data_IF_588942682167
#
_entry.id   IF_588942682167
#
_cell.length_a   1.000
_cell.length_b   1.000
_cell.length_c   1.000
_cell.angle_alpha   90.00
_cell.angle_beta   90.00
_cell.angle_gamma   90.00
#
_symmetry.space_group_name_H-M   'P 1'
#
loop_
_entity.id
_entity.type
_entity.pdbx_description
1 polymer ?
#
# COMPACT_ATOMS: atom_id res chain seq x y z
N UNK A 1 -1.03 -3.28 -26.93
CA UNK A 1 -2.16 -2.39 -26.34
C UNK A 1 -3.12 -3.35 -25.06
N UNK A 2 -3.79 -4.54 -25.66
CA UNK A 2 -4.31 -5.31 -24.63
C UNK A 2 -3.26 -6.20 -23.33
N UNK A 3 -2.04 -6.53 -24.32
CA UNK A 3 -1.39 -6.86 -22.98
C UNK A 3 -0.57 -5.78 -22.34
N UNK A 4 -0.42 -5.03 -22.82
CA UNK A 4 0.38 -4.07 -22.06
C UNK A 4 -0.68 -3.43 -20.51
N UNK A 5 -2.00 -3.06 -21.02
CA UNK A 5 -3.38 -3.06 -20.08
C UNK A 5 -3.18 -4.46 -18.94
N UNK A 6 -3.21 -5.64 -19.59
CA UNK A 6 -3.66 -7.14 -18.79
C UNK A 6 -1.66 -7.05 -18.02
N UNK A 7 -1.13 -6.99 -18.43
CA UNK A 7 -0.03 -6.13 -17.28
C UNK A 7 0.13 -5.17 -16.00
N UNK A 8 -0.71 -4.08 -16.79
CA UNK A 8 -0.65 -2.74 -15.92
C UNK A 8 -1.85 -2.63 -14.84
N UNK A 9 -3.17 -3.76 -15.36
CA UNK A 9 -4.14 -3.29 -14.68
C UNK A 9 -4.09 -4.66 -13.15
N UNK A 10 -3.10 -5.43 -13.27
CA UNK A 10 -2.61 -6.47 -12.49
C UNK A 10 -2.02 -5.51 -10.75
N UNK A 11 -1.74 -4.31 -11.35
CA UNK A 11 -0.93 -3.46 -10.55
C UNK A 11 -2.11 -2.44 -9.88
N UNK A 12 -3.06 -2.55 -10.50
CA UNK A 12 -4.43 -1.87 -9.59
C UNK A 12 -6.02 -2.61 -9.55
N UNK A 13 -5.39 -3.28 -8.20
CA UNK A 13 -6.62 -3.90 -7.63
C UNK A 13 -7.98 -3.58 -7.31
N UNK A 14 -8.19 -2.10 -7.38
CA UNK A 14 -9.67 -2.19 -7.22
C UNK A 14 -10.28 -1.93 -8.41
N UNK A 15 -9.74 -1.31 -9.69
CA UNK A 15 -9.77 -0.99 -11.25
C UNK A 15 -10.20 -2.89 -11.82
N UNK A 16 -9.16 -3.12 -11.67
CA UNK A 16 -9.23 -5.20 -12.17
C UNK A 16 -10.66 -5.97 -11.66
N UNK A 17 -11.10 -5.56 -9.96
CA UNK A 17 -12.22 -5.79 -9.25
C UNK A 17 -13.59 -5.70 -10.28
N UNK A 18 -13.48 -4.76 -10.97
CA UNK A 18 -14.37 -3.97 -11.98
C UNK A 18 -14.68 -4.03 -13.22
N UNK A 19 -13.84 -3.57 -14.03
CA UNK A 19 -13.72 -2.92 -15.13
C UNK A 19 -12.48 -4.89 -16.06
N UNK A 20 -13.36 -5.20 -16.53
CA UNK A 20 -12.38 -6.22 -17.42
C UNK A 20 -11.45 -5.26 -18.45
N UNK A 21 -10.41 -5.92 -19.07
CA UNK A 21 -9.48 -5.57 -19.65
C UNK A 21 -9.60 -4.99 -21.04
N UNK A 22 -10.40 -5.56 -21.10
CA UNK A 22 -11.06 -4.89 -22.69
C UNK A 22 -12.06 -4.08 -22.62
N UNK A 23 -12.62 -3.54 -21.76
CA UNK A 23 -13.41 -2.32 -21.18
C UNK A 23 -11.98 -1.42 -21.09
N UNK A 24 -11.42 -1.80 -20.28
CA UNK A 24 -10.54 -0.37 -20.05
C UNK A 24 -9.81 0.07 -21.09
N UNK A 25 -9.25 -0.63 -22.55
CA UNK A 25 -8.64 -0.63 -23.49
C UNK A 25 -9.63 0.49 -24.32
N UNK A 26 -11.24 0.11 -23.95
CA UNK A 26 -11.74 0.98 -24.96
C UNK A 26 -12.13 2.00 -24.55
N UNK A 27 -12.14 2.00 -22.68
CA UNK A 27 -12.42 3.33 -22.28
C UNK A 27 -11.10 4.65 -22.31
N UNK A 28 -9.80 3.72 -22.66
CA UNK A 28 -8.97 4.77 -22.54
C UNK A 28 -8.71 4.99 -24.38
N UNK A 29 -9.11 4.38 -25.77
CA UNK A 29 -9.55 4.86 -26.57
C UNK A 29 -10.53 5.93 -26.86
N UNK A 30 -11.66 5.58 -26.19
CA UNK A 30 -12.85 6.96 -25.94
C UNK A 30 -11.97 8.57 -25.44
N UNK A 31 -11.68 8.13 -24.58
CA UNK A 31 -10.59 9.19 -23.59
C UNK A 31 -9.46 9.81 -24.25
N UNK A 32 -7.91 9.26 -24.76
CA UNK A 32 -7.75 9.31 -25.33
C UNK A 32 -6.94 9.15 -26.42
N UNK A 33 -7.94 8.50 -27.18
CA UNK A 33 -7.33 7.37 -28.71
C UNK A 33 -6.98 8.41 -29.28
N UNK A 34 -7.46 9.69 -29.38
CA UNK A 34 -6.77 11.12 -30.73
C UNK A 34 -5.53 11.27 -30.64
N UNK A 35 -4.95 11.70 -29.99
CA UNK A 35 -3.67 11.88 -28.68
C UNK A 35 -2.67 11.33 -28.68
N UNK A 36 -3.32 10.20 -28.06
CA UNK A 36 -2.43 8.75 -28.51
C UNK A 36 -1.95 8.49 -30.00
N UNK A 37 -3.07 8.33 -30.82
CA UNK A 37 -2.56 8.05 -32.07
C UNK A 37 -1.72 8.75 -32.60
N UNK A 38 -1.75 9.88 -32.33
CA UNK A 38 -0.53 10.93 -32.49
C UNK A 38 1.05 10.73 -32.01
N UNK A 39 1.14 10.46 -30.82
CA UNK A 39 2.04 10.10 -30.08
C UNK A 39 2.38 9.07 -30.75
N UNK A 40 2.12 7.84 -30.16
CA UNK A 40 2.44 6.20 -31.20
C UNK A 40 3.28 6.85 -32.88
N UNK A 41 2.02 7.20 -33.46
CA UNK A 41 3.21 7.80 -35.05
C UNK A 41 3.89 8.54 -35.17
N UNK A 42 4.84 9.23 -34.08
CA UNK A 42 5.96 9.94 -33.86
C UNK A 42 6.84 8.98 -33.31
N UNK A 43 6.35 7.98 -33.15
CA UNK A 43 7.76 7.15 -32.36
C UNK A 43 8.10 6.49 -33.63
N UNK A 44 9.87 6.23 -33.09
CA UNK A 44 10.97 6.42 -34.44
C UNK A 44 10.92 4.60 -34.47
N UNK A 45 10.61 3.72 -33.29
CA UNK A 45 10.33 2.46 -33.83
C UNK A 45 9.50 1.58 -33.20
N UNK A 46 9.36 0.33 -32.91
CA UNK A 46 8.46 -0.46 -32.28
C UNK A 46 8.48 -0.45 -30.49
N UNK A 47 10.06 -0.05 -30.01
CA UNK A 47 10.41 -0.27 -28.67
C UNK A 47 9.87 1.24 -28.12
N UNK A 48 10.02 2.26 -28.94
CA UNK A 48 9.83 3.61 -28.88
C UNK A 48 8.24 3.61 -28.46
N UNK A 49 7.19 2.93 -29.62
CA UNK A 49 6.31 3.11 -29.85
C UNK A 49 5.30 2.32 -28.07
N UNK A 50 6.11 0.90 -27.95
CA UNK A 50 5.65 0.39 -26.96
C UNK A 50 5.96 1.14 -25.35
N UNK A 51 7.09 1.83 -25.20
CA UNK A 51 7.34 3.01 -24.04
C UNK A 51 6.29 3.78 -23.96
N UNK A 52 5.71 4.49 -25.26
CA UNK A 52 4.89 5.27 -25.05
C UNK A 52 3.35 4.91 -24.98
N UNK A 53 2.93 3.97 -25.38
CA UNK A 53 2.01 2.62 -24.91
C UNK A 53 2.05 2.64 -23.52
N UNK A 54 2.79 2.18 -22.90
CA UNK A 54 3.31 2.13 -21.41
C UNK A 54 2.81 3.21 -20.31
N UNK A 55 3.34 4.03 -20.38
CA UNK A 55 3.29 5.11 -20.07
C UNK A 55 1.89 6.20 -20.18
N UNK A 56 1.04 6.35 -21.54
CA UNK A 56 -0.20 6.68 -21.46
C UNK A 56 -1.13 5.96 -20.82
N UNK A 57 -1.43 4.52 -20.88
CA UNK A 57 -1.93 3.52 -20.35
C UNK A 57 -1.75 3.64 -18.81
N UNK A 58 -0.66 3.79 -17.98
CA UNK A 58 -0.53 4.11 -17.09
C UNK A 58 -1.18 5.04 -16.43
N UNK A 59 -0.49 6.09 -16.59
CA UNK A 59 -1.30 7.82 -16.80
C UNK A 59 -2.49 7.76 -16.88
N UNK A 60 -3.54 6.97 -17.68
CA UNK A 60 -4.33 6.93 -17.62
C UNK A 60 -5.32 6.12 -16.71
N UNK A 61 -4.76 5.14 -16.11
CA UNK A 61 -5.00 4.03 -15.22
C UNK A 61 -5.20 4.71 -13.64
N UNK A 62 -3.82 5.53 -13.60
CA UNK A 62 -4.55 6.49 -12.21
C UNK A 62 -5.11 7.13 -12.57
N UNK A 63 -5.30 7.77 -13.65
CA UNK A 63 -6.63 8.55 -13.44
C UNK A 63 -7.93 8.04 -13.79
N UNK A 64 -8.01 6.88 -14.21
CA UNK A 64 -9.05 6.56 -13.86
C UNK A 64 -9.25 5.61 -12.13
N UNK A 65 -7.92 5.64 -11.39
CA UNK A 65 -7.77 5.34 -10.17
C UNK A 65 -8.39 6.14 -9.45
N UNK A 66 -8.09 7.24 -9.78
CA UNK A 66 -8.61 8.91 -8.82
C UNK A 66 -10.02 8.58 -9.28
N UNK A 67 -10.49 8.49 -10.10
CA UNK A 67 -12.33 8.81 -10.07
C UNK A 67 -12.91 7.62 -9.13
N UNK A 68 -12.43 6.77 -9.00
CA UNK A 68 -13.10 5.96 -8.07
C UNK A 68 -13.17 6.52 -6.52
N UNK A 69 -14.29 5.94 -5.42
CA UNK A 69 -14.61 6.66 -4.41
C UNK A 69 -13.47 6.99 -3.22
N UNK A 70 -12.43 6.17 -3.42
CA UNK A 70 -11.11 6.52 -2.79
C UNK A 70 -10.26 7.11 -3.29
N UNK A 71 -10.05 7.66 -4.50
CA UNK A 71 -9.44 8.17 -5.54
C UNK A 71 -9.94 9.72 -5.12
N UNK A 72 -11.02 9.58 -5.24
CA UNK A 72 -12.16 11.03 -4.80
C UNK A 72 -11.85 11.24 -3.91
N UNK A 73 -11.70 10.93 -2.43
CA UNK A 73 -11.65 10.92 -0.93
C UNK A 73 -10.49 11.50 -0.93
N UNK A 74 -9.18 10.91 -1.50
CA UNK A 74 -7.65 11.21 -1.56
C UNK A 74 -7.84 12.51 -1.91
N UNK A 75 -8.34 12.61 -2.87
CA UNK A 75 -7.86 14.20 -3.43
C UNK A 75 -8.35 15.49 -3.09
N UNK A 76 -9.74 14.65 -2.21
CA UNK A 76 -10.76 15.88 -1.22
C UNK A 76 -9.63 16.18 -0.01
N UNK A 77 -9.10 14.84 0.52
CA UNK A 77 -8.05 15.17 1.72
C UNK A 77 -6.84 16.19 1.33
N UNK A 78 -6.27 15.96 -0.12
CA UNK A 78 -5.43 16.56 -0.40
C UNK A 78 -5.68 18.41 -0.62
N UNK A 79 -6.50 18.23 -1.11
CA UNK A 79 -7.26 19.93 -1.34
C UNK A 79 -7.26 20.43 -0.50
N UNK A 80 -7.93 19.94 1.04
CA UNK A 80 -8.23 20.28 2.13
C UNK A 80 -7.04 20.73 2.57
N UNK A 81 -6.10 19.68 3.03
CA UNK A 81 -4.85 19.95 3.24
C UNK A 81 -3.93 21.36 2.75
N UNK A 82 -4.16 21.42 1.44
CA UNK A 82 -3.53 22.58 0.88
C UNK A 82 -4.52 23.81 1.33
N UNK A 83 -5.68 23.70 1.22
CA UNK A 83 -6.37 25.04 1.73
C UNK A 83 -6.54 25.58 2.61
N UNK A 84 -6.35 24.80 4.00
CA UNK A 84 -6.43 25.17 5.26
C UNK A 84 -4.98 25.69 5.94
N UNK A 85 -5.44 26.73 6.53
CA UNK A 85 -3.91 27.09 6.76
C UNK A 85 -3.22 26.29 8.70
N UNK A 86 -4.56 25.21 8.86
CA UNK A 86 -4.39 24.52 10.12
C UNK A 86 -3.12 23.35 9.73
N UNK A 87 -2.77 23.13 8.53
CA UNK A 87 -1.84 22.12 8.03
C UNK A 87 -0.56 22.52 7.30
N UNK A 88 0.67 22.20 7.13
CA UNK A 88 1.42 22.01 6.88
C UNK A 88 2.08 20.86 5.61
N UNK A 89 2.84 21.16 4.77
CA UNK A 89 3.54 19.74 3.89
C UNK A 89 4.91 19.32 4.66
N UNK A 90 4.93 17.89 5.35
CA UNK A 90 5.89 17.80 5.79
C UNK A 90 7.59 17.70 5.04
N UNK A 91 8.29 17.77 5.49
CA UNK A 91 9.68 17.50 4.36
C UNK A 91 9.36 15.81 4.11
N UNK A 92 9.32 14.95 4.95
CA UNK A 92 8.30 13.62 4.15
C UNK A 92 7.85 13.58 2.89
N UNK A 93 7.79 13.54 1.87
CA UNK A 93 7.09 13.22 0.67
C UNK A 93 5.29 13.16 0.65
N UNK A 94 4.44 13.87 0.77
CA UNK A 94 3.18 13.30 0.52
C UNK A 94 2.50 13.31 1.97
N UNK A 95 3.71 13.35 3.36
CA UNK A 95 2.65 13.59 4.21
C UNK A 95 2.84 14.97 4.51
N UNK A 96 1.65 15.13 5.58
CA UNK A 96 0.97 16.65 6.62
C UNK A 96 1.41 16.32 7.96
N UNK A 97 1.24 16.95 8.41
CA UNK A 97 1.24 17.82 9.97
C UNK A 97 0.70 19.26 10.12
N UNK A 98 0.36 19.16 11.72
CA UNK A 98 -0.35 20.64 12.22
C UNK A 98 0.60 21.48 11.98
N UNK A 99 0.01 22.67 11.46
CA UNK A 99 1.08 24.02 11.28
C UNK A 99 1.27 24.47 12.87
N UNK A 100 2.83 24.78 13.46
CA UNK A 100 2.98 24.89 14.37
C UNK A 100 3.00 23.77 15.83
N UNK A 101 2.73 23.02 14.91
CA UNK A 101 3.31 21.58 15.70
C UNK A 101 5.10 21.34 15.10
N UNK A 102 5.33 20.41 15.77
CA UNK A 102 6.24 19.46 15.30
C UNK A 102 6.02 18.39 13.86
N UNK A 103 7.18 18.51 12.81
CA UNK A 103 6.91 17.42 11.73
C UNK A 103 7.77 16.22 12.65
N UNK A 104 7.12 15.49 13.28
CA UNK A 104 7.73 14.15 13.90
C UNK A 104 6.99 13.29 13.36
N UNK A 105 7.17 12.06 13.65
CA UNK A 105 6.78 10.44 13.55
C UNK A 105 6.80 9.68 14.50
N UNK A 106 5.01 10.25 15.14
CA UNK A 106 5.06 9.59 16.01
C UNK A 106 4.65 7.82 15.98
N UNK A 107 5.07 6.98 16.93
CA UNK A 107 4.83 5.57 16.82
C UNK A 107 3.16 5.40 16.96
N UNK A 108 2.45 5.90 16.67
CA UNK A 108 0.63 5.27 17.14
C UNK A 108 0.28 3.95 16.39
N UNK A 109 -0.59 3.38 17.06
CA UNK A 109 -1.09 2.18 16.74
C UNK A 109 -2.37 2.06 15.58
N UNK A 110 -2.57 1.65 14.67
CA UNK A 110 -3.73 1.61 13.69
C UNK A 110 -4.59 2.38 14.47
N UNK A 111 -5.40 1.21 15.46
CA UNK A 111 -6.44 0.69 16.22
C UNK A 111 -6.75 2.22 17.11
N UNK A 112 -5.64 2.88 17.61
CA UNK A 112 -5.79 4.23 18.12
C UNK A 112 -6.35 5.59 17.15
N UNK A 113 -5.42 5.46 15.79
CA UNK A 113 -6.39 6.02 14.83
C UNK A 113 -7.37 6.05 14.08
N UNK A 114 -7.85 4.55 14.15
CA UNK A 114 -9.07 4.71 14.01
C UNK A 114 -10.43 4.91 14.81
N UNK A 115 -9.81 4.71 16.40
CA UNK A 115 -10.58 5.21 17.56
C UNK A 115 -10.81 6.24 17.58
N UNK A 116 -9.56 7.45 17.36
CA UNK A 116 -9.77 8.59 17.32
C UNK A 116 -10.56 9.19 15.94
N UNK A 117 -10.14 8.63 14.96
CA UNK A 117 -11.38 8.78 13.85
C UNK A 117 -12.90 8.53 14.04
N UNK A 118 -12.84 7.05 14.76
CA UNK A 118 -14.59 7.14 15.05
C UNK A 118 -15.15 7.41 16.31
N UNK A 119 -14.53 8.48 17.05
CA UNK A 119 -15.35 9.23 17.95
C UNK A 119 -15.03 10.82 17.58
N UNK A 120 -14.84 11.18 16.38
CA UNK A 120 -14.65 12.37 16.43
C UNK A 120 -15.69 12.84 15.87
N UNK A 121 -16.55 14.11 15.73
CA UNK A 121 -18.34 14.20 15.18
C UNK A 121 -18.01 14.77 14.29
N UNK A 122 -17.77 13.92 13.38
CA UNK A 122 -17.81 14.23 11.66
C UNK A 122 -19.12 13.63 11.11
N UNK A 123 -19.99 14.24 11.36
CA UNK A 123 -21.32 13.54 10.38
C UNK A 123 -21.46 13.72 8.80
N UNK A 124 -20.93 12.27 8.22
CA UNK A 124 -20.61 12.48 6.65
C UNK A 124 -22.45 12.11 6.62
N UNK A 125 -22.91 13.59 6.20
CA UNK A 125 -24.02 13.80 5.80
C UNK A 125 -24.21 13.53 4.18
N UNK A 126 -24.09 11.88 3.57
CA UNK A 126 -24.21 12.14 1.94
C UNK A 126 -25.48 12.73 1.24
N UNK A 127 -25.21 14.01 1.11
CA UNK A 127 -25.88 15.01 0.89
C UNK A 127 -26.19 14.54 -1.03
N UNK A 128 -26.89 14.07 -1.62
CA UNK A 128 -26.89 13.58 -2.98
C UNK A 128 -27.21 15.01 -3.24
N UNK A 129 -26.32 15.69 -3.95
CA UNK A 129 -27.05 16.81 -4.57
C UNK A 129 -26.97 16.55 -5.78
N UNK A 130 -28.02 17.33 -6.72
CA UNK A 130 -28.64 16.87 -8.26
C UNK A 130 -27.40 16.45 -9.29
N UNK A 131 -26.09 16.93 -8.49
CA UNK A 131 -24.76 16.73 -9.21
C UNK A 131 -24.30 15.29 -9.26
N UNK A 132 -24.40 14.74 -7.86
CA UNK A 132 -23.98 13.66 -7.52
C UNK A 132 -23.18 13.55 -6.49
N UNK A 133 -22.76 14.70 -6.79
CA UNK A 133 -21.35 15.41 -5.48
C UNK A 133 -21.28 14.45 -3.69
N UNK A 134 -20.95 14.01 -3.55
CA UNK A 134 -20.78 13.15 -1.87
C UNK A 134 -19.96 14.65 -1.63
N UNK A 135 -20.94 15.09 -0.39
CA UNK A 135 -20.20 15.89 0.62
C UNK A 135 -19.80 15.51 1.92
N UNK A 136 -18.48 15.63 2.56
CA UNK A 136 -18.30 15.36 3.48
C UNK A 136 -18.19 15.83 5.06
N UNK A 137 -19.04 15.77 5.51
CA UNK A 137 -19.91 16.35 6.49
C UNK A 137 -20.08 17.84 6.90
N UNK A 138 -20.34 18.81 7.42
CA UNK A 138 -20.21 19.96 7.84
C UNK A 138 -19.22 20.96 7.42
N UNK A 139 -19.22 21.98 7.43
CA UNK A 139 -17.76 22.58 6.90
C UNK A 139 -16.63 22.54 8.15
N UNK A 140 -15.70 22.23 7.85
CA UNK A 140 -14.95 22.11 9.02
C UNK A 140 -14.91 20.67 9.83
N UNK A 141 -16.05 19.60 9.57
CA UNK A 141 -16.18 18.79 10.24
C UNK A 141 -14.40 17.69 9.67
N UNK A 142 -14.39 17.74 8.49
CA UNK A 142 -12.92 16.99 7.98
C UNK A 142 -11.87 17.75 8.68
N UNK A 143 -12.20 19.05 8.45
CA UNK A 143 -10.76 19.50 9.31
C UNK A 143 -10.49 19.49 10.50
N UNK A 144 -11.55 19.24 11.05
CA UNK A 144 -11.60 18.66 13.02
C UNK A 144 -11.08 17.43 12.81
N UNK A 145 -11.28 16.41 12.22
CA UNK A 145 -11.04 14.93 12.00
C UNK A 145 -9.42 14.84 11.69
N UNK A 146 -9.16 15.30 10.85
CA UNK A 146 -7.68 15.48 10.22
C UNK A 146 -6.65 16.25 11.27
N UNK A 147 -7.52 17.08 12.12
CA UNK A 147 -6.33 17.72 13.05
C UNK A 147 -6.18 16.91 14.43
N UNK A 148 -7.63 16.14 14.94
CA UNK A 148 -7.13 15.15 15.34
C UNK A 148 -6.36 14.37 15.31
N UNK A 149 -6.28 13.39 14.32
CA UNK A 149 -5.18 12.36 13.67
C UNK A 149 -4.10 13.15 13.55
N UNK A 150 -3.70 13.74 13.08
CA UNK A 150 -2.62 14.48 13.46
C UNK A 150 -2.07 15.31 14.55
N UNK A 151 -2.98 15.60 15.37
CA UNK A 151 -2.44 15.73 17.02
C UNK A 151 -1.84 14.41 17.47
N UNK A 152 -2.40 13.43 17.32
CA UNK A 152 -2.07 12.30 17.85
C UNK A 152 -0.99 11.46 17.28
N UNK A 153 -0.63 11.38 15.52
CA UNK A 153 0.26 11.35 15.45
C UNK A 153 1.33 12.03 14.81
N UNK A 154 1.38 13.45 15.22
CA UNK A 154 2.25 14.21 14.44
C UNK A 154 2.35 14.39 12.95
N UNK A 155 2.85 13.78 12.06
CA UNK A 155 2.76 13.54 10.93
C UNK A 155 2.04 12.14 10.37
N UNK A 156 1.32 12.39 9.22
CA UNK A 156 0.92 10.59 8.80
C UNK A 156 0.52 11.38 7.29
N UNK A 157 0.67 10.16 6.48
CA UNK A 157 0.77 10.26 5.04
C UNK A 157 -0.85 10.57 4.73
N UNK A 158 -0.68 10.96 3.54
CA UNK A 158 -2.45 11.18 3.14
C UNK A 158 -3.03 10.17 2.61
N UNK A 159 -2.16 9.12 2.38
CA UNK A 159 -2.73 7.81 2.02
C UNK A 159 -3.24 7.04 3.10
N UNK A 160 -2.79 6.82 4.20
CA UNK A 160 -3.42 6.57 5.79
C UNK A 160 -4.25 7.59 6.26
N UNK A 161 -4.35 8.35 6.02
CA UNK A 161 -5.97 9.49 6.53
C UNK A 161 -7.15 8.82 5.48
N UNK A 162 -6.45 8.75 4.02
CA UNK A 162 -7.11 8.65 2.93
C UNK A 162 -7.87 6.87 3.41
N UNK A 163 -7.35 5.86 3.95
CA UNK A 163 -7.82 4.67 4.21
C UNK A 163 -8.32 4.62 5.72
N UNK A 164 -7.94 5.33 6.86
CA UNK A 164 -8.92 5.66 8.10
C UNK A 164 -10.20 5.93 7.54
N UNK A 165 -10.32 7.18 7.26
CA UNK A 165 -11.08 8.23 6.85
C UNK A 165 -12.28 7.51 5.92
N UNK A 166 -11.80 6.35 4.95
CA UNK A 166 -12.18 5.79 4.03
C UNK A 166 -13.08 4.47 5.37
N UNK A 167 -12.49 3.65 6.00
CA UNK A 167 -13.18 2.72 6.94
C UNK A 167 -14.17 3.47 7.88
N UNK A 168 -13.87 4.91 8.14
CA UNK A 168 -15.24 5.71 8.44
C UNK A 168 -16.33 5.83 7.82
N UNK A 169 -15.86 6.11 6.68
CA UNK A 169 -17.18 6.03 5.29
C UNK A 169 -17.45 5.45 4.71
N UNK A 170 -17.90 4.14 5.27
CA UNK A 170 -18.06 3.29 3.98
C UNK A 170 -19.23 3.15 2.93
N UNK A 171 -20.61 4.04 3.45
CA UNK A 171 -21.70 3.96 2.44
C UNK A 171 -21.48 5.46 1.45
N UNK A 172 -20.52 6.22 1.53
CA UNK A 172 -20.16 7.30 1.01
C UNK A 172 -19.24 6.28 -0.26
N UNK A 173 -18.61 5.75 -0.04
CA UNK A 173 -17.98 4.88 -0.83
C UNK A 173 -18.35 3.70 -1.68
N UNK A 174 -19.14 3.34 -1.03
CA UNK A 174 -20.40 2.03 -1.75
C UNK A 174 -21.14 2.51 -2.48
N UNK A 175 -21.14 3.52 -3.04
CA UNK A 175 -22.27 4.09 -4.42
C UNK A 175 -21.62 4.24 -5.62
N UNK A 176 -21.08 2.60 -5.92
CA UNK A 176 -21.42 2.26 -7.30
C UNK A 176 -21.31 0.62 -7.52
N UNK A 177 -20.69 -0.47 -6.70
CA UNK A 177 -20.44 -1.41 -7.10
C UNK A 177 -20.42 -2.46 -5.13
N UNK A 178 -21.85 -3.04 -5.11
CA UNK A 178 -21.91 -3.98 -4.34
C UNK A 178 -21.81 -5.39 -5.21
N UNK A 179 -20.43 -6.14 -5.25
CA UNK A 179 -20.63 -7.33 -5.76
C UNK A 179 -18.82 -7.76 -5.20
N UNK A 180 -18.88 -8.60 -4.03
CA UNK A 180 -17.32 -9.31 -3.35
C UNK A 180 -17.77 -10.91 -4.25
N UNK A 181 -16.98 -11.31 -4.68
CA UNK A 181 -16.31 -12.14 -4.93
C UNK A 181 -15.21 -12.71 -3.91
N UNK A 182 -15.09 -13.60 -3.23
CA UNK A 182 -13.97 -14.19 -2.91
C UNK A 182 -13.72 -15.38 -3.44
N UNK A 183 -12.03 -15.21 -3.83
CA UNK A 183 -11.68 -16.71 -4.16
C UNK A 183 -9.70 -16.77 -3.23
N UNK A 184 -9.90 -17.82 -3.49
CA UNK A 184 -8.79 -18.55 -2.63
C UNK A 184 -7.65 -18.54 -3.51
N UNK A 185 -6.57 -18.27 -2.99
CA UNK A 185 -5.12 -19.22 -3.78
C UNK A 185 -4.05 -18.68 -3.33
N UNK A 186 -3.70 -19.20 -2.29
CA UNK A 186 -2.64 -18.86 -1.09
C UNK A 186 -1.44 -19.54 -1.07
N UNK A 187 -0.12 -18.86 -1.67
CA UNK A 187 1.59 -19.31 -1.04
C UNK A 187 2.53 -19.02 -2.26
N UNK A 188 2.30 -19.69 -3.70
CA UNK A 188 2.74 -19.40 -4.51
C UNK A 188 2.66 -18.46 -5.64
N UNK A 189 2.35 -17.46 -5.05
CA UNK A 189 1.99 -16.26 -6.02
C UNK A 189 3.37 -15.05 -5.38
N UNK A 190 3.88 -15.23 -4.10
CA UNK A 190 4.82 -14.40 -3.30
C UNK A 190 5.78 -14.54 -3.93
N UNK A 191 6.40 -14.79 -4.83
CA UNK A 191 8.26 -14.92 -5.60
C UNK A 191 7.72 -13.63 -6.92
N UNK A 192 6.13 -13.11 -7.06
CA UNK A 192 6.94 -12.40 -8.35
C UNK A 192 6.59 -10.98 -8.31
N UNK A 193 6.45 -10.51 -6.83
CA UNK A 193 5.31 -9.46 -6.83
C UNK A 193 6.66 -8.07 -6.54
N UNK A 194 7.38 -8.09 -7.28
CA UNK A 194 8.51 -7.11 -7.16
C UNK A 194 9.13 -6.57 -8.45
N UNK A 195 8.75 -6.28 -9.25
CA UNK A 195 9.03 -4.95 -9.52
C UNK A 195 7.58 -3.49 -9.95
N UNK A 196 7.78 -2.60 -9.60
CA UNK A 196 7.21 -1.09 -10.00
C UNK A 196 5.83 -1.18 -10.87
N UNK A 197 5.06 -0.34 -10.66
CA UNK A 197 4.03 1.10 -10.78
C UNK A 197 3.25 1.52 -9.85
N UNK A 198 3.36 2.72 -9.56
CA UNK A 198 2.57 3.34 -8.09
C UNK A 198 1.00 3.83 -8.63
N UNK A 199 0.35 2.63 -7.83
CA UNK A 199 -1.01 2.79 -7.68
C UNK A 199 -1.13 3.19 -6.33
N UNK A 200 -1.60 4.69 -5.98
CA UNK A 200 -1.81 5.07 -4.89
C UNK A 200 -2.80 4.39 -3.97
N UNK A 201 -3.31 3.55 -4.24
CA UNK A 201 -4.07 2.38 -3.56
C UNK A 201 -2.93 1.36 -2.61
N UNK A 202 -2.01 0.61 -4.53
CA UNK A 202 -1.43 -0.19 -3.79
C UNK A 202 -0.28 0.21 -2.77
N UNK A 203 0.09 1.77 -3.44
CA UNK A 203 1.21 1.98 -1.96
C UNK A 203 0.18 2.19 -0.67
N UNK A 204 -0.80 2.86 -0.59
CA UNK A 204 -1.69 2.63 0.40
C UNK A 204 -1.97 2.00 1.52
N UNK A 205 -1.78 0.54 1.01
CA UNK A 205 -2.22 -0.84 1.23
C UNK A 205 -1.07 -1.24 1.58
N UNK A 206 0.22 -1.61 0.72
CA UNK A 206 1.26 -1.37 0.98
C UNK A 206 2.30 -1.06 2.63
N UNK A 207 1.89 0.31 2.50
CA UNK A 207 2.08 0.93 3.85
C UNK A 207 1.78 0.40 4.88
N UNK A 208 0.38 0.15 4.40
CA UNK A 208 -1.01 0.09 5.98
C UNK A 208 -0.23 -2.04 6.14
N UNK A 209 -0.03 -2.55 5.50
CA UNK A 209 0.59 -3.95 5.51
C UNK A 209 2.27 -3.46 6.17
N UNK A 210 2.96 -2.85 5.56
CA UNK A 210 3.95 -2.61 6.50
C UNK A 210 3.73 -1.97 7.76
N UNK A 211 3.16 -1.07 8.17
CA UNK A 211 2.74 -1.06 9.68
C UNK A 211 2.46 -2.40 10.72
N UNK A 212 1.49 -2.98 9.70
CA UNK A 212 0.71 -3.88 10.67
C UNK A 212 1.71 -4.83 10.74
N UNK A 213 2.84 -4.74 9.82
CA UNK A 213 3.50 -6.17 9.97
C UNK A 213 5.22 -5.80 10.61
N UNK A 214 5.59 -4.49 10.88
CA UNK A 214 6.37 -4.17 12.24
C UNK A 214 5.60 -4.17 13.20
N UNK A 215 4.22 -4.27 13.66
CA UNK A 215 3.30 -5.12 14.58
C UNK A 215 3.42 -6.27 15.44
N UNK A 216 4.02 -6.99 13.96
CA UNK A 216 4.21 -8.26 14.69
C UNK A 216 5.05 -8.89 14.05
N UNK A 217 6.33 -8.74 13.66
CA UNK A 217 7.70 -9.06 13.92
C UNK A 217 8.61 -8.65 15.52
N UNK A 218 7.95 -7.80 16.17
CA UNK A 218 8.39 -7.94 17.94
C UNK A 218 7.38 -9.43 18.17
N UNK A 219 6.79 -9.60 18.00
CA UNK A 219 5.93 -11.04 18.57
C UNK A 219 6.36 -12.61 18.16
N UNK A 220 7.46 -12.11 17.23
CA UNK A 220 7.30 -13.17 16.78
C UNK A 220 9.00 -14.14 16.98
N UNK A 221 9.50 -15.40 17.88
CA UNK A 221 10.45 -15.30 18.64
C UNK A 221 11.54 -15.73 17.45
N UNK A 222 13.05 -16.07 18.21
CA UNK A 222 13.84 -15.98 17.68
C UNK A 222 13.75 -17.55 16.75
N UNK A 223 13.43 -18.48 16.92
CA UNK A 223 13.12 -19.85 15.92
C UNK A 223 12.40 -19.35 14.94
N UNK A 224 11.60 -18.75 15.08
CA UNK A 224 10.43 -18.69 14.19
C UNK A 224 10.71 -17.38 12.78
N UNK A 225 11.63 -15.99 13.27
CA UNK A 225 12.51 -15.69 12.02
C UNK A 225 13.54 -16.24 11.65
N UNK A 226 14.25 -17.38 12.40
CA UNK A 226 14.88 -18.23 11.74
C UNK A 226 14.14 -19.30 10.33
N UNK A 227 13.05 -19.85 10.54
CA UNK A 227 12.36 -20.04 10.15
C UNK A 227 12.04 -18.87 8.41
N UNK A 228 11.87 -17.84 8.96
CA UNK A 228 11.54 -16.82 7.76
C UNK A 228 12.29 -16.93 7.13
N UNK A 229 14.17 -16.97 7.42
CA UNK A 229 14.99 -16.50 6.66
C UNK A 229 15.35 -18.05 5.98
N UNK A 230 15.14 -18.99 5.94
CA UNK A 230 15.44 -20.00 5.43
C UNK A 230 14.25 -21.08 4.85
N UNK A 231 13.44 -19.89 4.95
CA UNK A 231 12.08 -20.30 4.06
C UNK A 231 11.52 -21.02 2.51
N UNK A 232 13.40 -21.41 1.61
CA UNK A 232 13.50 -21.84 0.64
C UNK A 232 14.40 -22.33 0.46
N UNK A 233 14.87 -23.23 1.76
CA UNK A 233 16.10 -23.78 2.10
C UNK A 233 16.20 -25.10 3.24
N UNK A 234 15.21 -25.38 3.53
CA UNK A 234 14.17 -26.86 4.06
C UNK A 234 15.82 -27.99 4.88
N UNK A 235 16.78 -27.59 4.04
CA UNK A 235 17.93 -28.23 4.50
C UNK A 235 19.10 -27.65 5.50
N UNK A 236 19.18 -26.24 5.38
CA UNK A 236 19.75 -25.14 5.54
C UNK A 236 18.58 -24.56 7.10
N UNK A 237 17.33 -24.96 7.18
CA UNK A 237 16.41 -24.30 7.99
C UNK A 237 16.36 -25.67 9.07
N UNK A 238 16.83 -27.04 8.78
CA UNK A 238 17.06 -28.28 9.74
C UNK A 238 17.60 -28.26 10.22
N UNK A 239 19.19 -27.81 10.01
CA UNK A 239 20.54 -27.16 10.96
C UNK A 239 20.11 -26.32 11.56
N UNK A 240 20.25 -24.93 11.20
CA UNK A 240 19.54 -24.32 11.76
C UNK A 240 18.84 -23.86 13.10
N UNK A 241 18.01 -25.26 12.93
CA UNK A 241 17.05 -24.90 14.21
C UNK A 241 17.51 -26.46 15.14
N UNK A 242 19.00 -27.50 14.37
CA UNK A 242 19.17 -28.44 15.28
C UNK A 242 18.52 -29.71 14.69
N UNK A 243 17.22 -30.04 14.37
CA UNK A 243 16.37 -30.78 14.22
C UNK A 243 16.14 -31.55 13.05
N UNK A 244 15.59 -32.54 12.70
CA UNK A 244 15.34 -33.10 11.66
C UNK A 244 14.31 -32.74 10.77
N UNK A 245 14.58 -32.88 9.32
CA UNK A 245 13.58 -32.07 8.28
C UNK A 245 12.33 -32.39 8.39
N UNK A 246 11.66 -33.47 8.98
CA UNK A 246 10.23 -33.51 9.14
C UNK A 246 9.68 -32.45 10.54
N UNK A 247 10.94 -32.14 11.35
CA UNK A 247 10.56 -31.14 12.51
C UNK A 247 10.76 -29.91 11.76
N UNK A 248 11.39 -29.72 10.87
CA UNK A 248 11.54 -27.81 10.64
C UNK A 248 10.54 -28.05 9.17
N UNK A 249 9.77 -28.94 8.69
CA UNK A 249 8.60 -28.89 7.98
C UNK A 249 7.36 -28.35 9.23
N UNK A 250 7.56 -29.47 10.26
CA UNK A 250 6.54 -29.21 11.03
C UNK A 250 6.49 -27.53 11.61
N UNK A 251 7.88 -27.10 11.65
CA UNK A 251 8.19 -25.67 12.40
C UNK A 251 7.55 -24.42 11.60
N UNK A 252 7.94 -24.45 10.32
CA UNK A 252 6.91 -24.14 9.03
C UNK A 252 5.50 -23.94 8.89
N UNK A 253 5.48 -25.24 9.03
CA UNK A 253 3.44 -24.78 9.23
C UNK A 253 3.44 -24.53 10.58
N UNK A 254 3.80 -24.90 11.95
CA UNK A 254 3.41 -23.61 12.62
C UNK A 254 3.38 -22.66 12.69
N UNK A 255 4.27 -21.77 12.42
CA UNK A 255 4.14 -20.26 12.31
C UNK A 255 3.58 -19.82 11.05
N UNK A 256 3.71 -20.26 9.85
CA UNK A 256 2.34 -20.36 8.85
C UNK A 256 1.05 -19.87 9.50
N UNK A 257 0.46 -21.19 10.08
CA UNK A 257 -0.36 -20.73 11.12
C UNK A 257 -0.66 -19.74 12.06
N UNK A 258 0.19 -19.45 12.48
CA UNK A 258 0.63 -18.61 13.75
C UNK A 258 0.53 -17.11 13.04
N UNK A 259 1.09 -16.68 11.88
CA UNK A 259 1.15 -15.67 10.81
C UNK A 259 -0.07 -15.18 10.71
N UNK A 260 -0.81 -16.45 10.03
CA UNK A 260 -1.98 -16.16 9.64
C UNK A 260 -3.01 -15.63 10.91
N UNK A 261 -2.73 -15.88 12.23
CA UNK A 261 -3.53 -15.90 12.99
C UNK A 261 -3.41 -14.36 13.28
N UNK A 262 -2.40 -14.04 13.37
CA UNK A 262 -1.70 -12.69 13.60
C UNK A 262 -2.07 -11.28 12.76
N UNK A 263 -1.79 -12.11 11.47
CA UNK A 263 -2.66 -11.31 10.37
C UNK A 263 -4.20 -10.98 10.47
N UNK A 264 -4.43 -11.80 11.20
CA UNK A 264 -6.14 -12.11 10.97
C UNK A 264 -7.30 -12.26 9.78
N UNK A 265 -8.33 -12.12 9.60
CA UNK A 265 -9.19 -12.82 8.50
C UNK A 265 -9.30 -11.31 7.48
N UNK A 266 -8.16 -10.40 7.10
CA UNK A 266 -8.09 -9.15 6.29
C UNK A 266 -8.18 -9.47 5.34
N UNK A 267 -8.73 -8.47 4.04
CA UNK A 267 -8.72 -8.71 2.63
C UNK A 267 -7.29 -8.57 2.14
N UNK A 268 -6.40 -7.80 2.69
CA UNK A 268 -4.42 -7.62 2.82
C UNK A 268 -3.68 -8.50 3.73
N UNK A 269 -4.52 -9.88 4.31
CA UNK A 269 -3.53 -10.67 5.04
C UNK A 269 -2.07 -11.26 4.33
N UNK A 270 -2.29 -11.52 2.81
CA UNK A 270 -1.12 -11.88 2.02
C UNK A 270 -0.11 -10.66 2.21
N UNK A 271 -0.88 -9.81 2.09
CA UNK A 271 0.18 -8.46 1.70
C UNK A 271 1.17 -8.14 2.99
N UNK A 272 0.25 -8.15 4.53
CA UNK A 272 0.77 -8.18 5.65
C UNK A 272 1.86 -9.01 6.03
N UNK A 273 1.51 -10.20 5.65
CA UNK A 273 2.52 -11.54 5.52
C UNK A 273 3.98 -11.11 4.71
N UNK A 274 3.50 -11.04 3.28
CA UNK A 274 4.56 -10.60 2.82
C UNK A 274 5.88 -9.49 3.19
N UNK A 275 5.16 -8.32 3.93
CA UNK A 275 5.79 -7.36 4.55
C UNK A 275 6.50 -7.82 5.70
N UNK A 276 5.92 -8.85 6.49
CA UNK A 276 6.54 -9.24 7.80
C UNK A 276 7.48 -10.03 7.60
N UNK A 277 7.57 -10.95 5.88
CA UNK A 277 8.74 -12.02 5.55
C UNK A 277 9.82 -10.96 5.07
N UNK A 278 9.74 -8.98 4.82
CA UNK A 278 10.89 -8.52 4.20
C UNK A 278 11.10 -7.82 5.11
N UNK A 279 10.82 -7.63 6.60
CA UNK A 279 11.31 -7.05 7.42
C UNK A 279 12.23 -7.87 8.55
N UNK A 280 11.72 -9.09 8.41
CA UNK A 280 12.60 -10.23 8.99
C UNK A 280 13.71 -10.48 8.27
N UNK A 281 14.13 -10.33 6.51
CA UNK A 281 15.09 -10.60 5.81
C UNK A 281 15.95 -9.07 5.94
N UNK A 282 15.14 -7.52 6.12
CA UNK A 282 15.72 -6.48 6.11
C UNK A 282 16.65 -6.17 7.35
N UNK A 283 16.03 -6.94 8.67
CA UNK A 283 17.04 -7.04 9.68
C UNK A 283 18.05 -7.54 9.89
N UNK A 284 18.82 -7.77 9.20
CA UNK A 284 19.65 -8.61 8.29
C UNK A 284 20.85 -7.76 7.79
N UNK A 285 20.39 -6.74 7.81
CA UNK A 285 21.50 -5.57 6.79
C UNK A 285 22.39 -4.44 7.71
N UNK A 286 22.05 -5.38 8.95
CA UNK A 286 23.13 -4.37 10.13
C UNK A 286 23.90 -5.76 10.47
N UNK A 287 25.18 -5.93 9.28
CA UNK A 287 25.82 -7.03 9.47
C UNK A 287 27.01 -5.69 9.89
N UNK A 288 28.44 -6.13 10.90
CA UNK A 288 28.81 -5.30 11.24
C UNK A 288 30.23 -5.44 10.03
N UNK A 289 30.37 -4.63 9.46
CA UNK A 289 31.90 -4.18 8.42
C UNK A 289 33.29 -5.12 9.18
N UNK A 290 33.17 -6.30 8.55
CA UNK A 290 34.05 -7.02 9.47
C UNK A 290 35.52 -5.83 8.72
N UNK A 291 36.42 -4.96 9.41
CA UNK A 291 37.11 -4.55 9.77
C UNK A 291 38.53 -5.78 9.27
N UNK A 292 38.74 -5.57 7.81
CA UNK A 292 40.02 -6.65 7.76
C UNK A 292 41.12 -5.42 8.07
N UNK A 293 41.39 -4.91 8.92
CA UNK A 293 42.95 -4.57 9.33
C UNK A 293 43.56 -5.44 8.42
N UNK A 294 43.82 -5.19 7.38
CA UNK A 294 45.40 -5.67 6.90
C UNK A 294 46.99 -4.48 7.59
N UNK A 295 46.93 -5.58 9.02
CA UNK A 295 48.09 -5.37 9.93
C UNK A 295 49.39 -5.51 8.31
N UNK A 296 49.74 -3.86 8.15
CA UNK A 296 51.35 -3.78 7.67
C UNK A 296 51.90 -4.69 8.83
N UNK A 297 52.63 -5.70 8.37
CA UNK A 297 54.06 -6.73 8.77
C UNK A 297 55.30 -6.64 8.13
N UNK A 298 55.63 -5.45 8.02
CA UNK A 298 56.91 -5.32 7.45
C UNK A 298 58.12 -6.22 8.03
N UNK A 299 58.55 -7.00 7.80
CA UNK A 299 60.11 -7.92 7.47
C UNK A 299 60.45 -8.64 6.39
N UNK A 300 61.88 -7.60 6.08
CA UNK A 300 62.81 -7.95 5.07
C UNK A 300 62.35 -7.84 3.46
#
# INVERSE_FOLDING_TARGET
MREVFSSLVSKFATIRARESVDDLVQGFFVTKGKAYAVAVLAATDDAAARRITYAWAMNWLVDEARKLPFGALRNRIEKRLERSDLFSPSAAVHHWYLTGGEDTDRSVPLDDLEAVAAAAAANVAVRTEPSGKVVLGAPGELEELLRRLLDLAGRLHVAEMTVICGGRFPLALQRRDASLSVVDTAWEIIEDSHEGDDSVFTTAMRIQSERIAAGIVPQLTDKEKTVIRHRGDMERLADALGCSRSSAYNAATRLRTRLQELAGAQPNSLEILAAVVELVLDETGAVPSAHNDREDDSVN
#
